data_IF_396459095248
#
_entry.id   IF_396459095248
#
_cell.length_a   1.000
_cell.length_b   1.000
_cell.length_c   1.000
_cell.angle_alpha   90.00
_cell.angle_beta   90.00
_cell.angle_gamma   90.00
#
_symmetry.space_group_name_H-M   'P 1'
#
loop_
_entity.id
_entity.type
_entity.pdbx_description
1 polymer ?
#
# COMPACT_ATOMS: atom_id res chain seq x y z
N UNK A 1 69.14 -6.95 -67.99
CA UNK A 1 69.18 -6.79 -66.85
C UNK A 1 68.21 -6.35 -65.78
N UNK A 2 68.03 -5.87 -64.36
CA UNK A 2 67.70 -7.32 -63.42
C UNK A 2 66.03 -5.93 -63.00
N UNK A 3 65.28 -6.64 -62.76
CA UNK A 3 64.06 -5.73 -62.35
C UNK A 3 64.46 -5.48 -60.58
N UNK A 4 64.00 -4.28 -60.49
CA UNK A 4 63.73 -3.71 -59.45
C UNK A 4 62.70 -2.51 -59.13
N UNK A 5 61.24 -2.87 -59.03
CA UNK A 5 60.69 -1.91 -57.88
C UNK A 5 59.07 -2.01 -58.21
N UNK A 6 58.93 -2.84 -57.02
CA UNK A 6 57.35 -3.44 -56.59
C UNK A 6 57.35 -2.06 -55.57
N UNK A 7 56.63 -1.18 -55.99
CA UNK A 7 56.08 -0.69 -55.03
C UNK A 7 54.62 -0.82 -54.84
N UNK A 8 54.44 -1.16 -53.15
CA UNK A 8 53.18 -1.47 -52.56
C UNK A 8 51.94 -0.23 -52.51
N UNK A 9 50.95 -0.60 -53.13
CA UNK A 9 49.89 0.24 -53.31
C UNK A 9 48.91 -0.85 -52.06
N UNK A 10 48.90 -0.64 -50.72
CA UNK A 10 47.67 -0.72 -49.70
C UNK A 10 46.84 -0.25 -49.97
N UNK A 11 45.52 -1.27 -50.94
CA UNK A 11 44.32 -0.87 -50.30
C UNK A 11 43.90 -0.92 -48.78
N UNK A 12 43.37 -0.22 -48.07
CA UNK A 12 42.86 -0.36 -47.03
C UNK A 12 41.15 -0.82 -46.77
N UNK A 13 41.11 -2.16 -46.87
CA UNK A 13 39.95 -2.50 -46.44
C UNK A 13 39.13 -2.02 -44.92
N UNK A 14 37.90 -0.96 -46.04
CA UNK A 14 37.23 -0.71 -44.56
C UNK A 14 36.21 -1.42 -44.41
N UNK A 15 36.15 -2.00 -43.15
CA UNK A 15 35.05 -2.88 -42.69
C UNK A 15 33.62 -2.31 -43.23
N UNK A 16 32.46 -2.90 -43.42
CA UNK A 16 31.40 -2.75 -43.82
C UNK A 16 30.75 -1.77 -42.76
N UNK A 17 29.73 -0.47 -42.60
CA UNK A 17 29.22 0.33 -41.38
C UNK A 17 28.25 -0.68 -40.85
N UNK A 18 27.83 -0.62 -39.75
CA UNK A 18 27.50 -1.80 -39.19
C UNK A 18 25.74 -1.59 -39.82
N UNK A 19 24.50 -2.11 -39.54
CA UNK A 19 23.29 -1.89 -40.00
C UNK A 19 23.00 -1.11 -39.37
N UNK A 20 22.35 -0.32 -40.20
CA UNK A 20 21.28 0.69 -39.62
C UNK A 20 20.40 0.35 -38.73
N UNK A 21 19.74 0.89 -37.63
CA UNK A 21 19.15 0.84 -36.34
C UNK A 21 17.87 0.38 -37.20
N UNK A 22 17.40 0.88 -38.28
CA UNK A 22 15.97 1.49 -38.67
C UNK A 22 15.25 -0.44 -39.05
N UNK A 23 16.10 -1.19 -39.41
CA UNK A 23 15.66 -2.53 -40.05
C UNK A 23 15.47 -3.82 -39.40
N UNK A 24 15.67 -3.25 -38.10
CA UNK A 24 14.99 -3.94 -36.91
C UNK A 24 13.46 -3.82 -36.34
N UNK A 25 12.75 -3.33 -36.55
CA UNK A 25 11.48 -2.54 -35.91
C UNK A 25 10.59 -3.44 -36.32
N UNK A 26 10.29 -4.62 -37.31
CA UNK A 26 9.49 -6.22 -37.35
C UNK A 26 8.99 -6.05 -35.97
N UNK A 27 7.87 -5.11 -35.33
CA UNK A 27 6.87 -5.68 -34.04
C UNK A 27 7.84 -6.97 -33.27
N UNK A 28 8.49 -5.87 -32.30
CA UNK A 28 7.99 -6.38 -30.89
C UNK A 28 7.51 -6.67 -30.18
N UNK A 29 6.29 -7.46 -29.94
CA UNK A 29 5.14 -7.76 -29.41
C UNK A 29 5.46 -7.24 -27.94
N UNK A 30 4.65 -6.17 -27.44
CA UNK A 30 4.65 -5.81 -25.82
C UNK A 30 4.51 -6.87 -25.05
N UNK A 31 5.49 -6.91 -23.98
CA UNK A 31 5.88 -7.79 -22.91
C UNK A 31 4.04 -8.44 -22.23
N UNK A 32 3.64 -9.54 -22.33
CA UNK A 32 2.88 -9.99 -21.66
C UNK A 32 2.64 -9.55 -20.40
N UNK A 33 1.28 -8.86 -19.64
CA UNK A 33 1.50 -8.46 -18.30
C UNK A 33 1.94 -10.02 -17.37
N UNK A 34 2.27 -10.06 -16.10
CA UNK A 34 2.53 -11.32 -15.10
C UNK A 34 1.15 -12.22 -15.05
N UNK A 35 0.96 -13.36 -15.35
CA UNK A 35 0.05 -13.86 -14.43
C UNK A 35 -0.43 -13.76 -13.26
N UNK A 36 -1.79 -13.36 -12.42
CA UNK A 36 -1.82 -13.18 -11.14
C UNK A 36 -1.42 -14.39 -10.20
N UNK A 37 -1.09 -14.12 -9.20
CA UNK A 37 -0.77 -15.05 -8.10
C UNK A 37 -1.53 -16.19 -7.64
N UNK A 38 -1.57 -16.98 -7.82
CA UNK A 38 -2.79 -18.39 -7.51
C UNK A 38 -2.53 -18.77 -6.39
N UNK A 39 -2.96 -18.08 -5.59
CA UNK A 39 -2.87 -18.50 -3.77
C UNK A 39 -4.69 -18.80 -3.91
N UNK A 40 -5.45 -20.22 -2.97
CA UNK A 40 -6.38 -20.18 -2.64
C UNK A 40 -7.41 -19.21 -2.01
N UNK A 41 -7.61 -18.50 -1.24
CA UNK A 41 -7.42 -17.39 -0.70
C UNK A 41 -7.82 -16.33 -1.57
N UNK A 42 -6.97 -15.78 -2.49
CA UNK A 42 -7.02 -15.34 -3.47
C UNK A 42 -7.93 -15.58 -4.71
N UNK A 43 -7.82 -16.30 -5.22
CA UNK A 43 -8.70 -17.55 -6.45
C UNK A 43 -10.32 -17.79 -5.62
N UNK A 44 -10.75 -17.88 -4.23
CA UNK A 44 -11.85 -18.11 -3.45
C UNK A 44 -12.38 -16.04 -3.72
N UNK A 45 -11.67 -14.96 -3.76
CA UNK A 45 -11.91 -14.11 -3.69
C UNK A 45 -12.39 -12.84 -5.00
N UNK A 46 -11.69 -13.88 -6.00
CA UNK A 46 -11.54 -13.28 -7.70
C UNK A 46 -13.26 -13.01 -7.91
N UNK A 47 -14.07 -13.91 -7.54
CA UNK A 47 -15.15 -13.76 -7.83
C UNK A 47 -16.28 -13.21 -7.03
N UNK A 48 -15.97 -12.67 -5.86
CA UNK A 48 -16.75 -11.91 -4.69
C UNK A 48 -16.34 -10.15 -4.72
N UNK A 49 -17.04 -9.87 -4.40
CA UNK A 49 -17.07 -8.34 -3.69
C UNK A 49 -16.35 -7.89 -2.46
N UNK A 50 -15.03 -7.05 -2.82
CA UNK A 50 -13.63 -7.07 -2.35
C UNK A 50 -13.69 -5.54 -2.14
N UNK A 51 -13.74 -4.85 -0.92
CA UNK A 51 -14.13 -3.36 -1.01
C UNK A 51 -12.39 -3.15 0.07
N UNK A 52 -11.90 -1.97 -0.71
CA UNK A 52 -10.92 -0.72 -0.22
C UNK A 52 -11.51 0.35 0.41
N UNK A 53 -11.59 0.26 1.79
CA UNK A 53 -11.62 1.33 2.76
C UNK A 53 -10.42 2.63 2.21
N UNK A 54 -10.38 3.12 1.41
CA UNK A 54 -9.25 3.90 1.31
C UNK A 54 -9.51 4.97 -0.11
N UNK A 55 -9.29 6.01 -0.11
CA UNK A 55 -9.39 7.56 -1.03
C UNK A 55 -7.90 7.16 -1.91
N UNK A 56 -6.88 6.49 -1.15
CA UNK A 56 -5.87 6.42 -1.45
C UNK A 56 -5.62 5.79 -2.76
N UNK A 57 -5.25 6.79 -3.75
CA UNK A 57 -4.63 6.09 -5.61
C UNK A 57 -3.33 5.01 -4.91
N UNK A 58 -2.75 5.04 -4.20
CA UNK A 58 -1.47 4.30 -4.15
C UNK A 58 -2.05 3.22 -3.51
N UNK A 59 -2.24 3.14 -2.49
CA UNK A 59 -2.92 1.74 -1.39
C UNK A 59 -3.62 1.01 -2.19
N UNK A 60 -4.91 1.79 -3.50
CA UNK A 60 -5.43 1.28 -5.04
C UNK A 60 -4.41 0.48 -5.70
N UNK A 61 -3.27 1.15 -5.96
CA UNK A 61 -2.49 0.46 -7.01
C UNK A 61 -2.06 -0.88 -6.67
N UNK A 62 -1.31 -0.35 -5.05
CA UNK A 62 -0.75 -1.91 -4.61
C UNK A 62 -1.59 -2.81 -4.42
N UNK A 63 -2.71 -2.53 -3.62
CA UNK A 63 -3.57 -3.94 -3.84
C UNK A 63 -4.29 -4.27 -5.34
N UNK A 64 -3.90 -3.89 -6.11
CA UNK A 64 -4.21 -4.22 -7.64
C UNK A 64 -3.58 -5.35 -8.14
N UNK A 65 -2.08 -5.54 -6.90
CA UNK A 65 -1.12 -6.44 -7.87
C UNK A 65 -1.52 -7.84 -6.93
N UNK A 66 -2.32 -8.11 -6.11
CA UNK A 66 -3.24 -9.24 -6.09
C UNK A 66 -4.28 -10.05 -7.03
N UNK A 67 -4.42 -9.26 -8.12
CA UNK A 67 -4.99 -9.61 -9.22
C UNK A 67 -6.68 -9.83 -8.90
N UNK A 68 -6.73 -9.11 -7.95
CA UNK A 68 -8.24 -9.07 -7.59
C UNK A 68 -9.18 -8.05 -8.48
N UNK A 69 -10.51 -8.99 -9.65
CA UNK A 69 -10.60 -8.01 -10.44
C UNK A 69 -11.61 -7.23 -9.95
N UNK A 70 -12.62 -7.29 -8.58
CA UNK A 70 -13.73 -6.77 -7.91
C UNK A 70 -13.43 -5.92 -7.44
N UNK A 71 -12.12 -5.50 -7.04
CA UNK A 71 -12.06 -4.37 -5.83
C UNK A 71 -12.80 -3.03 -6.25
N UNK A 72 -13.75 -2.76 -5.18
CA UNK A 72 -14.60 -1.41 -4.97
C UNK A 72 -13.64 -0.46 -4.27
N UNK A 73 -13.59 0.89 -4.58
CA UNK A 73 -13.18 1.78 -3.48
C UNK A 73 -14.07 2.85 -2.89
N UNK A 74 -14.28 2.47 -1.18
CA UNK A 74 -15.82 3.29 -0.68
C UNK A 74 -15.05 3.73 0.65
N UNK A 75 -14.52 4.90 0.39
CA UNK A 75 -13.81 5.30 1.76
C UNK A 75 -14.73 6.08 2.92
N UNK A 76 -13.47 5.43 3.92
CA UNK A 76 -14.75 5.94 5.04
C UNK A 76 -14.99 7.82 5.42
N UNK A 77 -16.10 7.80 5.99
CA UNK A 77 -16.78 9.59 5.75
C UNK A 77 -16.37 10.01 6.91
N UNK A 78 -15.80 9.37 8.15
CA UNK A 78 -15.24 9.64 9.73
C UNK A 78 -14.22 10.80 9.61
N UNK A 79 -14.47 11.82 10.45
CA UNK A 79 -13.30 12.09 10.72
C UNK A 79 -12.14 11.46 11.71
N UNK A 80 -11.04 11.91 10.94
CA UNK A 80 -9.94 11.43 11.79
C UNK A 80 -9.21 12.47 12.74
N UNK A 81 -9.83 12.27 14.05
CA UNK A 81 -9.80 13.07 15.11
C UNK A 81 -9.59 12.94 16.51
N UNK A 82 -9.00 11.40 16.19
CA UNK A 82 -8.28 10.87 17.34
C UNK A 82 -7.66 11.71 17.88
N UNK A 83 -7.30 11.93 19.46
CA UNK A 83 -6.31 12.71 20.72
C UNK A 83 -5.05 12.38 20.01
N UNK A 84 -4.37 13.40 19.49
CA UNK A 84 -2.78 13.10 19.83
C UNK A 84 -2.32 13.08 20.47
N UNK A 85 -2.47 13.34 21.56
CA UNK A 85 -1.73 12.15 22.75
C UNK A 85 -1.56 10.84 22.88
N UNK A 86 -2.72 10.52 22.49
CA UNK A 86 -2.65 9.33 21.57
C UNK A 86 -0.99 9.00 21.41
N UNK A 87 -0.43 7.22 21.95
CA UNK A 87 0.52 7.18 20.99
C UNK A 87 0.60 6.90 19.72
N UNK A 88 1.43 6.94 19.00
CA UNK A 88 1.31 7.08 17.67
C UNK A 88 0.63 5.45 17.10
N UNK A 89 1.22 4.70 17.61
CA UNK A 89 0.98 3.23 17.16
C UNK A 89 -0.54 2.89 17.64
N UNK A 90 -0.96 3.28 18.49
CA UNK A 90 -2.79 3.22 18.89
C UNK A 90 -3.29 3.58 18.00
N UNK A 91 -2.79 5.28 17.64
CA UNK A 91 -3.88 6.15 16.94
C UNK A 91 -4.10 5.55 15.65
N UNK A 92 -2.90 4.98 14.92
CA UNK A 92 -2.70 4.87 13.81
C UNK A 92 -3.79 3.43 13.63
N UNK A 93 -3.77 2.82 14.14
CA UNK A 93 -4.29 1.49 14.18
C UNK A 93 -5.89 1.37 14.54
N UNK A 94 -6.26 2.50 15.75
CA UNK A 94 -7.29 2.94 16.05
C UNK A 94 -8.40 3.60 14.98
N UNK A 95 -7.56 4.02 14.07
CA UNK A 95 -7.88 4.90 12.79
C UNK A 95 -8.31 4.10 11.48
N UNK A 96 -7.45 3.74 11.78
CA UNK A 96 -7.20 2.17 10.32
C UNK A 96 -8.81 1.12 10.67
N UNK A 97 -9.15 0.86 11.95
CA UNK A 97 -9.70 -0.14 12.69
C UNK A 97 -11.31 0.77 12.62
N UNK A 98 -11.68 1.78 12.69
CA UNK A 98 -12.68 2.87 12.50
C UNK A 98 -12.90 2.98 11.43
N UNK A 99 -12.22 3.51 10.42
CA UNK A 99 -12.41 3.61 8.78
C UNK A 99 -12.85 1.98 8.54
N UNK A 100 -12.38 0.63 8.67
CA UNK A 100 -12.95 -0.29 8.28
C UNK A 100 -14.52 -0.88 8.86
N UNK A 101 -14.53 -0.26 10.45
CA UNK A 101 -16.01 -0.55 10.68
C UNK A 101 -16.76 -0.01 10.28
N UNK A 102 -16.59 1.56 9.81
CA UNK A 102 -17.96 2.40 9.43
C UNK A 102 -18.25 1.50 8.33
N UNK A 103 -17.31 1.49 6.82
CA UNK A 103 -17.35 0.99 5.73
C UNK A 103 -18.33 -0.75 5.53
N UNK A 104 -17.84 -1.59 6.81
CA UNK A 104 -18.58 -2.29 7.27
C UNK A 104 -19.89 -2.29 7.48
N UNK A 105 -20.61 -1.40 8.45
CA UNK A 105 -21.56 -1.30 8.73
C UNK A 105 -22.89 -0.94 7.83
N UNK A 106 -21.82 0.40 7.24
CA UNK A 106 -22.19 0.71 5.72
C UNK A 106 -22.93 0.01 4.56
N UNK A 107 -22.14 -0.79 4.14
CA UNK A 107 -22.14 -1.89 3.06
C UNK A 107 -22.31 -3.43 3.25
N UNK A 108 -22.63 -4.48 4.65
CA UNK A 108 -22.76 -5.51 4.70
C UNK A 108 -24.45 -5.73 4.56
N UNK A 109 -25.43 -4.20 4.94
CA UNK A 109 -26.71 -4.56 4.36
C UNK A 109 -27.17 -3.87 3.17
N UNK A 110 -25.96 -3.75 2.26
CA UNK A 110 -26.45 -3.19 1.03
C UNK A 110 -27.15 -3.84 -0.20
N UNK A 111 -28.74 -3.86 -0.18
CA UNK A 111 -29.46 -4.37 -1.03
C UNK A 111 -29.01 -4.41 -2.38
N UNK A 112 -28.79 -3.51 -3.06
CA UNK A 112 -28.39 -3.28 -4.46
C UNK A 112 -26.80 -4.22 -4.55
N UNK A 113 -25.93 -4.44 -3.80
CA UNK A 113 -24.75 -4.78 -4.27
C UNK A 113 -24.27 -5.96 -3.63
N UNK A 114 -24.98 -6.43 -2.34
CA UNK A 114 -24.87 -7.59 -1.42
C UNK A 114 -23.82 -7.10 -0.64
N UNK A 115 -23.91 -8.20 -0.13
CA UNK A 115 -22.69 -8.12 1.37
C UNK A 115 -21.19 -8.62 0.78
N UNK A 116 -20.25 -7.42 1.29
CA UNK A 116 -18.94 -7.64 0.63
C UNK A 116 -18.40 -8.98 1.36
N UNK A 117 -17.23 -9.37 0.73
CA UNK A 117 -16.51 -10.74 0.87
C UNK A 117 -15.43 -10.71 1.74
N UNK A 118 -14.81 -9.16 1.31
CA UNK A 118 -13.58 -8.85 2.11
C UNK A 118 -13.86 -7.28 2.55
N UNK A 119 -13.35 -6.61 3.28
CA UNK A 119 -13.05 -5.15 3.70
C UNK A 119 -11.97 -4.81 4.16
N UNK A 120 -11.01 -3.89 3.28
CA UNK A 120 -9.40 -3.77 3.89
C UNK A 120 -9.26 -1.96 4.14
N UNK A 121 -9.34 -1.99 4.93
CA UNK A 121 -8.64 -0.44 5.48
C UNK A 121 -7.13 -0.11 6.05
N UNK A 122 -6.67 0.41 5.57
CA UNK A 122 -5.41 1.20 5.87
C UNK A 122 -5.40 2.73 6.46
N UNK A 123 -4.79 2.80 7.49
CA UNK A 123 -4.01 4.21 8.13
C UNK A 123 -2.28 4.48 7.93
N UNK A 124 -1.73 5.79 7.63
CA UNK A 124 -0.52 5.58 7.43
C UNK A 124 -0.10 6.90 8.27
N UNK A 125 1.15 7.01 9.19
CA UNK A 125 1.49 8.17 9.52
C UNK A 125 3.18 8.05 9.34
N UNK A 126 3.34 9.43 9.49
CA UNK A 126 5.14 9.35 9.72
C UNK A 126 5.28 9.99 11.01
N UNK A 127 6.21 10.19 12.07
CA UNK A 127 6.60 10.25 13.44
C UNK A 127 8.00 10.36 13.45
N UNK A 128 8.16 11.76 13.29
CA UNK A 128 9.20 12.35 14.06
C UNK A 128 10.06 11.72 15.22
N UNK A 129 10.99 10.93 15.26
CA UNK A 129 11.80 10.29 16.09
C UNK A 129 12.37 11.33 17.08
N UNK A 130 12.63 12.62 16.61
CA UNK A 130 13.46 13.30 17.71
C UNK A 130 12.75 13.89 18.81
N UNK A 131 11.31 14.37 18.37
CA UNK A 131 10.55 14.83 18.72
C UNK A 131 8.95 14.21 19.55
N UNK A 132 8.75 12.63 19.08
CA UNK A 132 8.05 11.78 19.21
C UNK A 132 6.67 12.14 18.71
N UNK A 133 6.61 13.24 17.68
CA UNK A 133 5.07 13.66 17.27
C UNK A 133 4.99 13.06 16.13
N UNK A 134 3.48 12.91 15.64
CA UNK A 134 3.20 12.61 14.20
C UNK A 134 2.95 13.60 13.35
N UNK A 135 3.65 13.03 12.10
CA UNK A 135 3.66 14.27 11.27
C UNK A 135 2.62 13.89 10.00
N UNK A 136 1.58 14.89 10.29
CA UNK A 136 0.39 15.24 9.46
C UNK A 136 0.69 15.35 7.84
N UNK A 137 -0.12 16.14 6.94
CA UNK A 137 0.00 16.55 5.90
C UNK A 137 0.32 17.85 6.14
N UNK A 138 1.74 18.48 5.49
CA UNK A 138 1.32 19.94 5.40
C UNK A 138 0.06 20.45 5.03
N UNK A 139 0.05 21.84 5.99
CA UNK A 139 -1.37 22.69 6.21
C UNK A 139 -0.98 23.71 4.82
N UNK A 140 -0.41 24.30 4.61
CA UNK A 140 1.12 25.45 3.50
C UNK A 140 1.90 24.91 2.99
N UNK A 141 2.48 25.74 2.19
CA UNK A 141 3.73 25.74 1.32
C UNK A 141 4.86 25.84 2.46
N UNK A 142 4.58 27.17 3.53
CA UNK A 142 5.48 27.43 4.28
C UNK A 142 5.80 26.11 5.48
N UNK A 143 4.43 25.48 5.73
CA UNK A 143 5.12 24.44 6.90
C UNK A 143 5.26 23.23 6.20
N UNK A 144 5.18 23.10 4.58
CA UNK A 144 5.74 21.96 4.15
C UNK A 144 6.91 22.16 4.11
N UNK A 145 7.81 23.42 3.43
CA UNK A 145 9.34 23.65 3.79
C UNK A 145 9.66 23.44 5.02
N UNK A 146 9.29 23.66 6.58
CA UNK A 146 9.78 23.54 7.42
C UNK A 146 9.96 21.95 7.57
N UNK A 147 8.79 21.25 7.15
CA UNK A 147 8.85 19.87 7.50
C UNK A 147 9.83 19.46 6.98
N UNK A 148 10.36 19.26 6.13
CA UNK A 148 11.37 18.79 5.30
C UNK A 148 12.22 19.00 5.84
N UNK A 149 12.93 20.27 6.27
CA UNK A 149 13.85 20.76 6.86
C UNK A 149 14.27 20.04 8.27
N UNK A 150 12.96 20.00 9.14
CA UNK A 150 12.87 19.46 10.00
C UNK A 150 13.14 17.82 10.07
N UNK A 151 12.64 17.12 9.27
CA UNK A 151 12.75 15.31 8.48
C UNK A 151 14.31 15.45 8.27
N UNK A 152 14.82 16.23 7.21
CA UNK A 152 16.49 16.48 6.55
C UNK A 152 17.35 16.38 8.19
N UNK A 153 17.20 17.49 8.97
CA UNK A 153 17.62 17.56 10.64
C UNK A 153 17.58 16.18 11.40
N UNK A 154 16.46 15.53 11.40
CA UNK A 154 16.03 14.36 12.52
C UNK A 154 17.02 13.52 11.53
N UNK A 155 17.39 13.53 10.14
CA UNK A 155 17.78 12.10 9.60
C UNK A 155 16.86 11.04 9.70
N UNK A 156 16.34 10.53 10.56
CA UNK A 156 15.82 8.98 10.30
C UNK A 156 14.15 9.71 11.00
N UNK A 157 13.29 9.09 10.74
CA UNK A 157 12.00 9.44 10.79
C UNK A 157 11.44 7.33 11.08
N UNK A 158 9.89 7.76 11.49
CA UNK A 158 9.47 6.26 11.57
C UNK A 158 8.60 6.21 10.54
N UNK A 159 8.01 5.55 9.93
CA UNK A 159 6.25 5.40 8.53
C UNK A 159 5.65 3.89 9.34
N UNK A 160 4.41 4.58 10.01
CA UNK A 160 3.48 3.35 10.68
C UNK A 160 2.33 2.87 9.58
N UNK A 161 2.18 1.99 8.80
CA UNK A 161 0.92 1.43 7.96
C UNK A 161 0.06 0.65 9.48
N UNK A 162 -1.28 0.50 9.95
CA UNK A 162 -1.99 -0.21 10.63
C UNK A 162 -2.83 -0.84 9.04
N UNK A 163 -2.62 -1.79 9.18
CA UNK A 163 -4.03 -2.54 7.95
C UNK A 163 -4.66 -3.09 8.68
N UNK A 164 -6.08 -3.21 8.50
CA UNK A 164 -6.99 -3.97 9.28
C UNK A 164 -8.15 -4.35 7.88
N UNK A 165 -8.54 -6.07 8.24
CA UNK A 165 -9.21 -6.87 7.01
C UNK A 165 -10.26 -7.50 8.29
N UNK A 166 -11.38 -7.27 7.76
CA UNK A 166 -12.37 -7.54 7.66
C UNK A 166 -13.15 -8.51 7.04
N UNK A 167 -13.40 -9.36 7.14
CA UNK A 167 -14.50 -10.49 6.87
C UNK A 167 -15.81 -11.02 7.36
N UNK A 168 -17.13 -10.37 6.43
CA UNK A 168 -18.52 -11.22 7.31
C UNK A 168 -18.16 -12.50 7.57
N UNK A 169 -19.26 -12.71 8.68
CA UNK A 169 -19.12 -14.53 8.85
C UNK A 169 -20.61 -14.61 8.36
N UNK A 170 -21.10 -15.92 8.21
CA UNK A 170 -22.48 -16.43 7.93
C UNK A 170 -23.17 -16.45 8.61
N UNK A 171 -22.56 -16.98 10.40
CA UNK A 171 -23.24 -16.96 11.74
C UNK A 171 -24.10 -16.13 11.82
N UNK A 172 -24.72 -16.16 12.83
CA UNK A 172 -25.44 -14.74 13.71
C UNK A 172 -24.64 -14.47 14.57
N UNK A 173 -23.37 -14.52 14.73
CA UNK A 173 -22.47 -14.35 15.84
C UNK A 173 -22.42 -13.14 15.89
N UNK A 174 -22.25 -12.12 16.75
CA UNK A 174 -21.52 -10.95 17.32
C UNK A 174 -20.18 -10.84 17.23
N UNK A 175 -19.87 -10.01 17.00
CA UNK A 175 -19.88 -8.88 15.85
C UNK A 175 -20.39 -8.77 14.27
N UNK A 176 -20.55 -10.00 13.72
CA UNK A 176 -20.99 -10.59 12.69
C UNK A 176 -19.76 -10.49 11.59
N UNK A 177 -18.45 -10.64 11.99
CA UNK A 177 -17.47 -10.34 11.40
C UNK A 177 -16.14 -10.94 12.06
N UNK A 178 -15.05 -11.70 11.24
CA UNK A 178 -13.97 -11.84 11.51
C UNK A 178 -13.09 -10.74 11.35
N UNK A 179 -12.32 -10.20 11.69
CA UNK A 179 -11.08 -9.00 12.12
C UNK A 179 -9.69 -9.82 12.64
N UNK A 180 -8.69 -9.05 11.75
CA UNK A 180 -7.27 -9.27 11.99
C UNK A 180 -6.79 -7.94 11.75
N UNK A 181 -5.64 -7.39 12.59
CA UNK A 181 -5.08 -6.04 12.29
C UNK A 181 -3.26 -6.82 12.35
N UNK A 182 -2.91 -5.50 11.49
CA UNK A 182 -1.41 -5.56 11.78
C UNK A 182 -0.99 -3.99 11.79
N UNK A 183 0.24 -3.96 12.48
CA UNK A 183 0.95 -2.57 12.09
C UNK A 183 2.76 -2.75 11.74
N UNK A 184 2.74 -2.13 10.51
CA UNK A 184 4.04 -2.38 9.63
C UNK A 184 4.85 -0.79 10.51
N UNK A 185 6.20 -1.28 10.54
CA UNK A 185 7.06 0.50 11.16
C UNK A 185 8.04 -0.39 10.14
N UNK A 186 8.65 1.12 9.14
CA UNK A 186 9.99 1.38 8.52
C UNK A 186 10.57 2.40 9.06
N UNK A 187 11.72 2.25 8.90
CA UNK A 187 12.75 3.23 9.37
C UNK A 187 12.88 3.91 7.75
N UNK A 188 13.00 5.10 7.71
CA UNK A 188 13.19 6.07 6.84
C UNK A 188 14.47 6.97 7.00
N UNK A 189 15.60 7.51 6.23
CA UNK A 189 16.59 7.78 6.50
C UNK A 189 16.53 9.00 5.40
N UNK A 190 16.06 10.39 5.60
CA UNK A 190 17.02 11.25 4.47
C UNK A 190 18.58 11.83 4.34
N UNK A 191 18.88 12.19 3.02
CA UNK A 191 20.00 12.41 2.87
C UNK A 191 20.23 13.74 3.61
N UNK A 192 21.72 13.80 4.00
CA UNK A 192 22.25 14.75 4.92
C UNK A 192 22.63 15.70 4.05
N UNK A 193 22.40 15.70 2.86
CA UNK A 193 23.15 16.45 2.00
C UNK A 193 21.96 17.19 0.97
N UNK A 194 20.76 16.76 1.41
CA UNK A 194 19.65 17.79 0.98
C UNK A 194 19.62 19.03 0.46
N UNK A 195 20.03 19.77 -0.45
CA UNK A 195 19.68 21.08 -0.17
C UNK A 195 18.54 22.41 0.07
N UNK A 196 18.85 23.15 0.54
CA UNK A 196 17.17 24.03 0.35
C UNK A 196 17.05 24.50 -0.50
N UNK A 197 17.45 24.47 -1.74
CA UNK A 197 16.98 24.50 -2.90
C UNK A 197 16.30 23.55 -4.13
N UNK A 198 16.54 22.12 -3.42
CA UNK A 198 16.03 21.27 -3.34
C UNK A 198 14.83 20.74 -2.52
N UNK A 199 14.92 21.13 -1.60
CA UNK A 199 13.45 20.87 -0.88
C UNK A 199 12.57 22.29 -1.12
N UNK A 200 12.87 23.23 -1.41
CA UNK A 200 12.20 24.42 -2.41
C UNK A 200 11.76 24.12 -4.06
N UNK A 201 12.39 23.29 -4.44
CA UNK A 201 12.27 22.65 -5.69
C UNK A 201 11.12 21.78 -5.80
N UNK A 202 11.44 20.69 -4.68
CA UNK A 202 10.42 19.61 -4.78
C UNK A 202 8.96 20.05 -3.73
N UNK A 203 9.19 21.10 -3.00
CA UNK A 203 7.29 21.88 -2.50
C UNK A 203 6.90 22.06 -3.49
N UNK A 204 7.22 23.05 -4.61
CA UNK A 204 6.94 23.07 -5.98
C UNK A 204 6.17 22.87 -6.61
N UNK A 205 6.59 20.97 -6.77
CA UNK A 205 5.70 19.98 -7.09
C UNK A 205 4.45 19.71 -7.05
N UNK A 206 4.46 20.32 -5.80
CA UNK A 206 3.40 19.87 -4.47
C UNK A 206 3.09 17.84 -4.48
N UNK A 207 4.27 17.44 -4.96
CA UNK A 207 4.18 16.08 -4.79
C UNK A 207 3.99 15.38 -3.12
N UNK A 208 4.51 15.79 -2.39
CA UNK A 208 4.47 16.03 -0.98
C UNK A 208 2.99 16.86 -0.16
N UNK A 209 2.14 17.54 -0.74
CA UNK A 209 1.21 18.08 0.25
C UNK A 209 -0.08 17.44 0.47
N UNK A 210 -0.54 16.13 -0.30
CA UNK A 210 -1.47 15.17 0.47
C UNK A 210 -1.01 14.27 0.88
N UNK A 211 0.14 14.18 1.32
CA UNK A 211 1.06 13.21 2.13
C UNK A 211 1.57 13.65 3.95
N UNK A 212 1.34 12.39 4.78
CA UNK A 212 1.79 12.34 6.03
C UNK A 212 3.36 12.58 5.64
N UNK A 213 4.25 13.85 6.51
CA UNK A 213 5.50 13.77 6.87
C UNK A 213 5.83 14.64 4.78
N UNK A 214 4.92 15.03 4.23
CA UNK A 214 5.09 15.96 3.21
C UNK A 214 6.08 15.34 2.38
N UNK A 215 6.02 14.35 2.16
CA UNK A 215 6.57 13.51 0.72
C UNK A 215 6.77 12.09 0.15
N UNK A 216 6.55 11.34 -1.13
CA UNK A 216 6.11 10.42 -1.72
C UNK A 216 7.49 9.66 -1.93
N UNK A 217 7.54 8.24 -1.30
CA UNK A 217 8.82 7.73 -1.90
C UNK A 217 8.41 6.93 -3.26
N UNK A 218 7.54 7.05 -3.88
CA UNK A 218 7.24 6.61 -5.19
C UNK A 218 7.08 7.75 -5.93
N UNK A 219 7.99 8.60 -6.75
CA UNK A 219 7.86 9.63 -6.75
C UNK A 219 9.23 10.44 -7.31
N UNK A 220 9.27 11.91 -7.43
CA UNK A 220 10.63 12.84 -7.30
C UNK A 220 10.92 12.89 -5.28
N UNK A 221 10.25 12.73 -4.45
CA UNK A 221 9.74 12.18 -3.46
C UNK A 221 11.58 11.34 -2.83
N UNK A 222 11.73 10.46 -3.66
CA UNK A 222 12.61 9.32 -3.81
C UNK A 222 14.00 10.05 -3.54
N UNK A 223 14.14 11.30 -4.24
CA UNK A 223 15.58 11.99 -4.22
C UNK A 223 15.92 12.17 -2.90
N UNK A 224 14.73 12.63 -1.80
CA UNK A 224 15.09 12.82 -0.72
C UNK A 224 15.29 11.91 0.38
N UNK A 225 15.19 10.41 -0.29
CA UNK A 225 15.61 9.14 1.22
C UNK A 225 16.67 8.82 0.45
N UNK A 226 17.98 8.39 1.31
CA UNK A 226 18.89 7.77 1.46
C UNK A 226 18.67 6.38 1.58
N UNK A 227 17.82 5.80 2.59
CA UNK A 227 17.51 4.54 2.86
C UNK A 227 16.12 4.58 3.37
N UNK A 228 15.68 2.88 2.97
CA UNK A 228 14.76 2.26 3.72
C UNK A 228 15.03 1.36 4.42
N UNK A 229 14.98 1.19 5.59
CA UNK A 229 15.14 0.00 6.50
C UNK A 229 13.39 -0.37 6.84
N UNK A 230 12.90 -1.49 6.45
CA UNK A 230 11.80 -2.63 6.07
C UNK A 230 11.11 -2.46 5.25
N UNK A 231 9.55 -2.45 5.26
CA UNK A 231 8.85 -2.44 3.78
C UNK A 231 8.84 -1.27 3.06
N UNK A 232 9.28 -1.09 1.66
CA UNK A 232 9.13 0.21 0.84
C UNK A 232 7.80 0.54 0.61
N UNK A 233 6.72 -0.73 0.25
CA UNK A 233 5.45 -0.40 0.16
C UNK A 233 4.39 0.21 1.46
N UNK A 234 5.05 0.09 2.81
CA UNK A 234 4.92 0.33 3.83
C UNK A 234 4.92 2.05 3.69
N UNK A 235 5.97 2.42 3.30
CA UNK A 235 6.28 4.18 3.28
C UNK A 235 5.46 4.91 2.08
N UNK A 236 5.05 3.81 1.19
CA UNK A 236 4.04 4.20 0.22
C UNK A 236 2.65 3.89 0.71
N UNK A 237 2.37 3.14 1.60
CA UNK A 237 1.56 3.49 2.16
C UNK A 237 0.12 1.96 2.69
N UNK A 238 0.89 0.72 1.89
CA UNK A 238 0.24 -0.25 2.00
C UNK A 238 1.48 -1.29 2.24
N UNK A 239 1.65 -2.64 3.32
CA UNK A 239 2.30 -3.35 3.09
C UNK A 239 1.92 -4.20 2.74
N UNK A 240 2.21 -4.83 1.75
CA UNK A 240 1.42 -6.07 0.57
C UNK A 240 1.53 -7.06 1.24
N UNK A 241 2.70 -7.55 1.47
CA UNK A 241 3.52 -9.03 1.94
C UNK A 241 2.71 -8.81 3.43
N UNK A 242 2.49 -8.13 4.20
CA UNK A 242 1.61 -8.41 5.47
C UNK A 242 0.32 -8.09 5.37
N UNK A 243 -0.50 -7.85 4.52
CA UNK A 243 -1.25 -7.29 4.01
C UNK A 243 -2.22 -9.06 3.17
N UNK A 244 -1.17 -9.23 2.52
CA UNK A 244 -1.79 -11.07 1.98
C UNK A 244 -1.61 -11.58 3.18
N UNK A 245 -0.79 -12.01 3.96
CA UNK A 245 -1.08 -12.55 5.22
C UNK A 245 -2.11 -12.55 6.27
N UNK A 246 -2.29 -11.12 6.40
CA UNK A 246 -3.51 -11.21 7.04
C UNK A 246 -5.04 -11.27 6.58
N UNK A 247 -5.07 -11.25 5.22
CA UNK A 247 -5.97 -11.75 4.61
C UNK A 247 -6.23 -12.86 4.65
N UNK A 248 -5.20 -14.05 4.57
CA UNK A 248 -5.25 -15.63 4.53
C UNK A 248 -5.38 -15.51 6.15
N UNK A 249 -5.10 -15.03 7.13
CA UNK A 249 -5.66 -15.48 8.58
C UNK A 249 -6.64 -15.07 8.78
N UNK A 250 -7.65 -13.87 8.20
CA UNK A 250 -9.02 -13.60 8.49
C UNK A 250 -9.90 -14.53 7.69
N UNK A 251 -9.84 -14.51 6.57
CA UNK A 251 -10.70 -15.62 5.90
C UNK A 251 -10.57 -17.20 6.99
N UNK A 252 -9.48 -17.57 7.21
CA UNK A 252 -9.44 -18.88 7.63
C UNK A 252 -10.07 -18.74 8.93
N UNK A 253 -10.07 -17.72 9.91
CA UNK A 253 -10.81 -17.41 11.09
C UNK A 253 -11.96 -17.55 10.89
N UNK A 254 -12.98 -17.19 9.74
CA UNK A 254 -14.12 -16.81 9.49
C UNK A 254 -14.20 -18.23 8.75
N UNK A 255 -13.60 -18.74 8.05
CA UNK A 255 -14.37 -20.08 7.70
C UNK A 255 -14.38 -21.12 9.13
N UNK A 256 -13.33 -21.01 10.01
CA UNK A 256 -13.14 -21.66 11.40
C UNK A 256 -14.72 -21.46 12.10
N UNK A 257 -14.55 -19.94 12.37
CA UNK A 257 -15.56 -19.02 13.41
C UNK A 257 -17.38 -20.08 12.32
N UNK A 258 -17.18 -20.03 11.38
CA UNK A 258 -18.46 -20.56 10.84
C UNK A 258 -19.05 -21.72 10.95
N UNK A 259 -17.49 -22.61 10.99
CA UNK A 259 -18.48 -24.38 11.73
C UNK A 259 -18.18 -24.58 12.42
N UNK A 260 -18.44 -24.09 13.93
CA UNK A 260 -18.70 -23.69 15.43
C UNK A 260 -20.51 -23.66 15.03
N UNK A 261 -20.96 -24.91 16.23
CA UNK A 261 -22.06 -24.50 16.18
C UNK A 261 -22.79 -23.40 16.98
N UNK A 262 -23.53 -22.98 16.37
CA UNK A 262 -24.44 -21.74 17.07
C UNK A 262 -24.91 -21.93 18.64
N UNK A 263 -24.50 -21.82 19.59
CA UNK A 263 -24.59 -22.30 21.21
C UNK A 263 -26.21 -21.87 21.65
N UNK A 264 -26.83 -21.36 20.65
CA UNK A 264 -28.13 -20.61 20.92
C UNK A 264 -29.44 -21.70 21.37
N UNK A 265 -28.54 -23.01 21.56
CA UNK A 265 -29.61 -24.17 22.07
C UNK A 265 -29.46 -24.39 23.75
N UNK A 266 -30.38 -23.03 24.42
CA UNK A 266 -30.86 -23.41 25.89
C UNK A 266 -31.99 -24.20 25.33
N UNK A 267 -31.89 -25.45 25.63
CA UNK A 267 -32.74 -26.15 26.00
C UNK A 267 -34.17 -25.86 26.36
N UNK A 268 -35.11 -25.80 25.67
CA UNK A 268 -36.52 -25.86 26.04
C UNK A 268 -36.83 -27.24 26.17
N UNK A 269 -37.21 -27.35 27.82
CA UNK A 269 -37.68 -28.78 28.50
C UNK A 269 -37.08 -28.99 29.79
N UNK A 270 -37.15 -28.42 30.78
CA UNK A 270 -38.59 -29.23 31.52
C UNK A 270 -39.95 -28.79 31.93
N UNK A 271 -41.18 -28.76 31.64
CA UNK A 271 -42.63 -28.40 32.02
C UNK A 271 -42.70 -29.55 32.98
N UNK A 272 -42.84 -29.00 34.62
CA UNK A 272 -43.22 -29.55 35.72
C UNK A 272 -45.29 -29.17 36.01
N UNK A 273 -45.77 -30.23 35.20
CA UNK A 273 -47.29 -30.47 35.55
C UNK A 273 -46.82 -31.61 36.25
N UNK A 274 -47.22 -31.44 38.09
CA UNK A 274 -47.96 -32.10 38.86
C UNK A 274 -48.39 -31.12 40.20
#
# INVERSE_FOLDING_TARGET
MPDKDTLNSSKTDVPPDPPTYEAATAAASRPRPPFPLSLPVLQGLRSKRVILASQSPRRKQIMSYLGLPNIEIIPSTEPEDYPKTMAPIDYVLATATKKAQTVYAQETQNEEKGEPALILAADTIVVDTVRGSILEKPRSEAHHITMLKDLRAARDHKVYTAVVVMVPLASARQPGYAMETHIEETDVRFDSEITDDLILAYVKTREGADKAGGYGLQGLGSILVEKVDGSYDNVIGLPLLATLKLIEKVVAKADDDDRLPDDGSVGSDEGFDE
#
